data_IF_852062629137
#
_entry.id   IF_852062629137
#
_cell.length_a   1.000
_cell.length_b   1.000
_cell.length_c   1.000
_cell.angle_alpha   90.00
_cell.angle_beta   90.00
_cell.angle_gamma   90.00
#
_symmetry.space_group_name_H-M   'P 1'
#
loop_
_entity.id
_entity.type
_entity.pdbx_description
1 polymer ?
#
# COMPACT_ATOMS: atom_id res chain seq x y z
N UNK A 1 -32.69 -20.09 -6.89
CA UNK A 1 -31.46 -20.46 -7.79
C UNK A 1 -30.86 -19.45 -8.78
N UNK A 2 -32.01 -19.03 -9.75
CA UNK A 2 -31.52 -17.51 -10.51
C UNK A 2 -31.05 -16.16 -10.02
N UNK A 3 -31.08 -16.14 -8.46
CA UNK A 3 -30.63 -15.12 -7.79
C UNK A 3 -29.03 -15.83 -7.46
N UNK A 4 -29.01 -16.74 -7.51
CA UNK A 4 -27.40 -16.77 -6.80
C UNK A 4 -26.61 -17.15 -7.59
N UNK A 5 -27.25 -17.48 -8.60
CA UNK A 5 -26.43 -17.56 -9.84
C UNK A 5 -25.89 -16.05 -10.90
N UNK A 6 -26.80 -15.55 -10.48
CA UNK A 6 -26.97 -13.66 -10.83
C UNK A 6 -26.45 -13.20 -9.63
N UNK A 7 -25.87 -13.34 -8.74
CA UNK A 7 -25.27 -12.54 -7.53
C UNK A 7 -23.51 -13.59 -7.98
N UNK A 8 -23.46 -14.60 -8.19
CA UNK A 8 -21.70 -15.37 -8.45
C UNK A 8 -21.84 -14.46 -9.68
N UNK A 9 -22.21 -14.40 -10.69
CA UNK A 9 -22.04 -13.61 -11.93
C UNK A 9 -21.50 -12.33 -11.73
N UNK A 10 -21.75 -11.58 -10.57
CA UNK A 10 -21.75 -10.20 -10.84
C UNK A 10 -20.30 -9.99 -9.82
N UNK A 11 -20.37 -10.84 -9.05
CA UNK A 11 -18.78 -10.88 -8.23
C UNK A 11 -17.74 -11.71 -9.08
N UNK A 12 -17.92 -12.42 -10.06
CA UNK A 12 -16.77 -12.75 -10.81
C UNK A 12 -16.61 -11.57 -11.64
N UNK A 13 -17.37 -11.03 -12.22
CA UNK A 13 -17.09 -9.55 -12.85
C UNK A 13 -16.40 -8.78 -12.05
N UNK A 14 -16.66 -8.57 -10.68
CA UNK A 14 -16.20 -7.28 -10.11
C UNK A 14 -14.60 -7.93 -9.48
N UNK A 15 -14.39 -9.34 -9.76
CA UNK A 15 -13.17 -9.87 -9.33
C UNK A 15 -12.41 -10.11 -10.72
N UNK A 16 -12.85 -10.45 -11.57
CA UNK A 16 -12.03 -10.01 -13.25
C UNK A 16 -11.59 -8.22 -12.85
N UNK A 17 -12.01 -7.44 -12.95
CA UNK A 17 -12.24 -5.83 -13.09
C UNK A 17 -11.05 -5.39 -11.77
N UNK A 18 -11.21 -5.96 -10.64
CA UNK A 18 -10.33 -6.00 -9.84
C UNK A 18 -8.44 -6.05 -10.69
N UNK A 19 -8.38 -7.51 -11.48
CA UNK A 19 -7.11 -8.60 -11.58
C UNK A 19 -6.77 -7.82 -12.75
N UNK A 20 -7.27 -7.03 -13.48
CA UNK A 20 -7.21 -6.22 -14.96
C UNK A 20 -6.26 -4.87 -14.16
N UNK A 21 -7.32 -4.25 -13.53
CA UNK A 21 -7.03 -3.29 -13.07
C UNK A 21 -5.21 -3.44 -12.31
N UNK A 22 -4.89 -4.20 -11.18
CA UNK A 22 -4.00 -4.56 -10.94
C UNK A 22 -2.64 -5.18 -11.64
N UNK A 23 -2.97 -5.75 -13.00
CA UNK A 23 -2.23 -5.95 -14.15
C UNK A 23 -1.80 -4.94 -14.64
N UNK A 24 -2.77 -3.99 -14.69
CA UNK A 24 -2.73 -2.36 -15.38
C UNK A 24 -1.42 -1.90 -14.88
N UNK A 25 -1.42 -1.51 -13.23
CA UNK A 25 -0.66 -1.12 -12.14
C UNK A 25 0.55 -1.94 -12.53
N UNK A 26 1.05 -3.19 -12.19
CA UNK A 26 1.72 -4.10 -12.11
C UNK A 26 2.67 -3.31 -13.83
N UNK A 27 2.09 -3.59 -14.82
CA UNK A 27 2.23 -3.47 -15.97
C UNK A 27 3.11 -1.65 -16.04
N UNK A 28 2.57 -1.02 -15.54
CA UNK A 28 3.44 0.30 -15.33
C UNK A 28 4.41 0.90 -14.36
N UNK A 29 4.28 -0.04 -13.54
CA UNK A 29 5.39 -0.22 -12.08
C UNK A 29 6.94 -0.79 -12.72
N UNK A 30 6.39 -1.32 -13.72
CA UNK A 30 7.73 -2.51 -14.60
C UNK A 30 8.50 -1.52 -15.54
N UNK A 31 7.52 -0.57 -15.98
CA UNK A 31 8.34 0.61 -16.96
C UNK A 31 9.08 1.35 -16.42
N UNK A 32 8.56 1.60 -15.22
CA UNK A 32 9.26 2.77 -14.41
C UNK A 32 10.74 2.64 -14.40
N UNK A 33 11.47 3.90 -14.64
CA UNK A 33 13.36 3.42 -13.83
C UNK A 33 13.23 3.88 -12.45
N UNK A 34 13.57 3.32 -11.84
CA UNK A 34 13.72 3.54 -10.20
C UNK A 34 14.08 5.02 -9.94
N UNK A 35 13.46 6.01 -9.17
CA UNK A 35 13.83 6.91 -8.93
C UNK A 35 14.66 7.31 -7.39
N UNK A 36 14.09 6.13 -6.74
CA UNK A 36 14.75 5.86 -5.15
C UNK A 36 15.37 4.46 -5.19
N UNK A 37 16.37 4.47 -4.46
CA UNK A 37 17.13 3.09 -4.27
C UNK A 37 16.18 2.01 -3.09
N UNK A 38 15.60 3.04 -2.12
CA UNK A 38 15.01 1.80 -1.23
C UNK A 38 13.62 2.84 -0.29
N UNK A 39 12.48 2.47 -0.53
CA UNK A 39 11.45 2.57 0.68
C UNK A 39 11.33 1.91 1.70
N UNK A 40 11.38 2.38 2.94
CA UNK A 40 10.59 1.74 4.31
C UNK A 40 9.40 2.26 4.39
N UNK A 41 8.06 1.62 4.25
CA UNK A 41 6.73 2.01 4.83
C UNK A 41 6.66 1.31 6.16
N UNK A 42 5.96 2.15 6.68
CA UNK A 42 5.52 2.00 8.58
C UNK A 42 4.29 2.84 8.43
N UNK A 43 3.30 1.81 8.99
CA UNK A 43 1.92 1.87 9.69
C UNK A 43 1.64 2.38 11.09
N UNK A 44 1.17 3.87 10.57
CA UNK A 44 0.81 4.55 12.06
C UNK A 44 -0.85 3.85 12.60
N UNK A 45 -0.31 4.36 14.09
CA UNK A 45 -1.78 4.40 15.00
C UNK A 45 -3.30 4.61 14.42
N UNK A 46 -3.52 5.78 13.23
CA UNK A 46 -4.45 5.98 13.08
C UNK A 46 -4.70 5.56 12.09
N UNK A 47 -3.77 4.31 11.29
CA UNK A 47 -4.05 3.93 10.11
C UNK A 47 -3.57 4.37 8.86
N UNK A 48 -3.00 5.75 8.85
CA UNK A 48 -2.06 6.00 7.73
C UNK A 48 -0.67 5.28 7.85
N UNK A 49 -0.16 5.50 6.69
CA UNK A 49 1.70 5.48 6.37
C UNK A 49 2.52 6.53 6.29
N UNK A 50 3.84 6.43 6.83
CA UNK A 50 4.87 7.29 6.77
C UNK A 50 5.66 6.27 5.80
N UNK A 51 6.32 6.96 4.79
CA UNK A 51 7.64 6.87 3.95
C UNK A 51 8.83 7.20 4.13
N UNK A 52 9.80 6.83 4.04
CA UNK A 52 10.93 7.25 4.66
C UNK A 52 11.61 6.17 3.55
N UNK A 53 13.19 7.25 3.32
CA UNK A 53 14.11 6.77 2.58
C UNK A 53 14.73 5.40 2.99
N UNK A 54 16.49 5.41 2.48
CA UNK A 54 17.42 4.48 2.94
C UNK A 54 18.30 5.24 4.04
N UNK A 55 18.27 6.63 4.48
CA UNK A 55 18.80 7.03 5.77
C UNK A 55 17.76 7.20 6.85
N UNK A 56 16.02 6.95 6.48
CA UNK A 56 15.58 6.95 7.34
C UNK A 56 14.81 8.65 7.61
N UNK A 57 15.06 9.36 6.32
CA UNK A 57 14.60 10.62 6.21
C UNK A 57 13.42 10.41 5.48
N UNK A 58 12.50 11.09 5.87
CA UNK A 58 10.74 10.69 5.97
C UNK A 58 10.83 11.63 4.38
N UNK A 59 10.69 10.31 3.25
CA UNK A 59 10.03 11.40 2.27
C UNK A 59 8.42 12.00 2.13
N UNK A 60 7.85 11.42 2.62
CA UNK A 60 6.18 11.91 2.49
C UNK A 60 5.80 11.58 3.99
N UNK A 61 5.96 12.72 4.75
CA UNK A 61 5.16 12.85 6.31
C UNK A 61 3.76 13.43 5.96
N UNK A 62 3.67 13.83 4.96
CA UNK A 62 2.13 15.25 5.00
C UNK A 62 1.05 14.74 3.80
N UNK A 63 1.48 14.45 2.75
CA UNK A 63 0.30 13.85 1.94
C UNK A 63 -0.49 13.02 2.71
N UNK A 64 -0.18 12.38 3.90
CA UNK A 64 -0.91 11.20 4.58
C UNK A 64 -0.95 11.74 6.15
N UNK A 65 -0.21 13.00 6.53
CA UNK A 65 -0.49 13.79 7.96
C UNK A 65 -1.89 13.73 7.46
N UNK A 66 -2.97 13.80 9.47
CA UNK A 66 -4.04 13.59 9.43
C UNK A 66 -5.37 14.60 9.01
N UNK A 67 -4.70 15.67 8.82
CA UNK A 67 -5.62 16.95 8.02
C UNK A 67 -6.20 16.67 6.62
N UNK A 68 -5.55 15.97 5.80
CA UNK A 68 -6.15 15.91 4.36
C UNK A 68 -7.06 15.12 4.57
N UNK A 69 -6.37 13.82 5.45
CA UNK A 69 -7.00 12.42 5.35
C UNK A 69 -8.13 12.84 6.28
N UNK A 70 -8.27 13.38 7.31
CA UNK A 70 -9.65 13.46 7.86
C UNK A 70 -10.32 14.18 6.82
N UNK A 71 -10.04 15.06 6.26
CA UNK A 71 -10.96 16.24 5.22
C UNK A 71 -11.71 15.22 4.87
N UNK A 72 -10.83 14.06 4.21
CA UNK A 72 -11.48 12.95 2.94
C UNK A 72 -11.55 11.54 3.48
N UNK A 73 -11.66 11.51 4.97
CA UNK A 73 -11.68 9.95 5.23
C UNK A 73 -12.56 9.08 4.82
N UNK A 74 -13.89 9.83 4.33
CA UNK A 74 -15.19 8.86 4.38
C UNK A 74 -14.86 8.88 2.75
N UNK A 75 -13.83 9.50 2.06
CA UNK A 75 -13.78 8.96 0.50
C UNK A 75 -12.94 8.23 0.07
N UNK A 76 -11.60 8.36 0.56
CA UNK A 76 -10.25 7.96 0.66
C UNK A 76 -9.67 7.22 1.66
N UNK A 77 -9.34 5.77 1.04
CA UNK A 77 -8.78 4.85 1.14
C UNK A 77 -7.28 4.62 1.73
N UNK A 78 -7.13 4.52 2.79
CA UNK A 78 -5.36 4.71 2.68
C UNK A 78 -4.28 4.16 2.45
N UNK A 79 -4.89 2.50 1.83
CA UNK A 79 -4.28 1.74 0.95
C UNK A 79 -4.28 2.25 -0.47
N UNK A 80 -5.05 2.90 -1.15
CA UNK A 80 -4.67 3.63 -2.47
C UNK A 80 -4.19 4.83 -2.55
N UNK A 81 -3.82 6.03 -1.41
CA UNK A 81 -2.84 6.40 -1.03
C UNK A 81 -1.30 5.98 -1.11
N UNK A 82 -1.13 5.12 -0.36
CA UNK A 82 -0.09 4.16 -0.43
C UNK A 82 0.31 3.75 -1.55
N UNK A 83 -0.58 3.09 -2.44
CA UNK A 83 -0.16 2.30 -3.92
C UNK A 83 0.33 3.59 -4.49
N UNK A 84 -0.91 4.49 -4.56
CA UNK A 84 -0.31 5.99 -5.30
C UNK A 84 1.17 6.73 -5.32
N UNK A 85 1.02 6.67 -4.18
CA UNK A 85 2.36 7.14 -3.69
C UNK A 85 4.02 6.45 -3.66
N UNK A 86 3.86 5.29 -3.92
CA UNK A 86 4.74 3.81 -4.31
C UNK A 86 5.00 4.31 -5.78
N UNK A 87 3.74 4.06 -6.55
CA UNK A 87 4.10 4.46 -8.17
C UNK A 87 4.63 5.92 -8.17
N UNK A 88 4.39 6.77 -7.43
CA UNK A 88 4.63 8.02 -7.40
C UNK A 88 6.23 8.46 -7.72
N UNK A 89 6.74 7.74 -6.39
CA UNK A 89 8.36 7.23 -5.78
C UNK A 89 9.23 6.54 -6.72
N UNK A 90 8.34 5.46 -7.56
CA UNK A 90 9.03 4.73 -8.40
C UNK A 90 10.04 3.59 -7.46
N UNK A 91 10.37 3.24 -6.56
CA UNK A 91 11.00 2.56 -5.71
C UNK A 91 11.81 0.97 -6.20
N UNK A 92 13.14 1.24 -6.36
CA UNK A 92 14.07 -0.25 -6.58
C UNK A 92 13.69 -1.09 -5.57
N UNK A 93 13.33 -0.83 -4.57
CA UNK A 93 12.60 -1.85 -3.44
C UNK A 93 12.13 -1.20 -2.30
N UNK A 94 11.10 -1.84 -1.72
CA UNK A 94 9.89 -1.56 -1.02
C UNK A 94 10.29 -2.56 0.49
N UNK A 95 10.68 -1.85 1.76
CA UNK A 95 10.35 -2.75 2.38
C UNK A 95 9.04 -2.40 4.01
N UNK A 96 8.07 -3.14 4.06
CA UNK A 96 6.95 -3.12 4.55
C UNK A 96 7.29 -3.19 6.26
N UNK A 97 7.41 -2.50 7.04
CA UNK A 97 7.49 -2.34 8.52
C UNK A 97 5.93 -2.65 9.33
N UNK A 98 5.32 -3.26 8.53
CA UNK A 98 3.53 -3.94 9.50
C UNK A 98 3.54 -5.25 8.47
N UNK A 99 2.03 -6.06 9.55
CA UNK A 99 2.13 -7.33 9.24
C UNK A 99 0.15 -7.23 8.47
N UNK A 100 -0.31 -6.06 8.14
CA UNK A 100 -1.71 -5.74 7.32
C UNK A 100 -1.57 -6.86 6.38
N UNK A 101 -2.27 -7.63 6.02
CA UNK A 101 -2.20 -9.34 5.53
C UNK A 101 -2.87 -8.27 3.85
N UNK A 102 -4.30 -7.81 4.06
CA UNK A 102 -4.37 -6.67 2.65
C UNK A 102 -3.67 -6.24 1.99
N UNK A 103 -3.13 -5.03 2.83
CA UNK A 103 -2.37 -4.34 2.31
C UNK A 103 -1.09 -4.29 1.90
N UNK A 104 -0.36 -5.68 2.48
CA UNK A 104 0.97 -6.48 2.22
C UNK A 104 0.55 -6.99 1.24
N UNK A 105 -0.33 -7.56 1.08
CA UNK A 105 -0.43 -8.23 -0.14
C UNK A 105 -1.28 -8.03 -1.48
N UNK A 106 -2.37 -6.52 -1.61
CA UNK A 106 -2.37 -5.41 -2.80
C UNK A 106 -0.94 -5.06 -2.97
N UNK A 107 0.24 -4.51 -1.88
CA UNK A 107 1.35 -4.08 -2.37
C UNK A 107 2.05 -5.00 -2.92
N UNK A 108 2.11 -6.22 -2.61
CA UNK A 108 3.09 -7.23 -3.07
C UNK A 108 2.51 -7.81 -5.22
N UNK A 109 1.03 -7.68 -4.84
CA UNK A 109 0.52 -8.20 -6.40
C UNK A 109 0.83 -6.74 -7.28
N UNK A 110 0.87 -5.55 -6.69
CA UNK A 110 1.40 -4.36 -7.13
C UNK A 110 3.06 -4.11 -7.74
N UNK A 111 3.85 -4.41 -6.65
CA UNK A 111 5.40 -4.11 -6.53
C UNK A 111 5.74 -5.68 -7.21
N UNK A 112 5.37 -6.25 -6.64
CA UNK A 112 5.90 -7.80 -6.98
C UNK A 112 7.39 -7.96 -5.98
N UNK A 113 8.17 -8.35 -7.03
CA UNK A 113 9.54 -8.64 -6.29
C UNK A 113 10.60 -7.22 -5.62
N UNK A 114 9.89 -6.69 -5.77
CA UNK A 114 10.47 -5.10 -5.53
C UNK A 114 10.01 -5.17 -3.51
N UNK A 115 9.44 -5.85 -2.95
CA UNK A 115 8.84 -6.09 -1.81
C UNK A 115 9.29 -6.88 -1.02
N UNK A 116 9.71 -6.69 0.01
CA UNK A 116 9.97 -7.47 1.54
C UNK A 116 8.94 -7.02 2.71
N UNK A 117 8.67 -8.05 3.31
CA UNK A 117 8.79 -7.40 4.57
C UNK A 117 9.76 -7.73 5.74
N UNK A 118 9.38 -6.51 6.77
CA UNK A 118 11.46 -6.31 7.23
C UNK A 118 10.75 -7.62 8.88
N UNK A 119 11.76 -8.10 8.95
CA UNK A 119 12.32 -9.26 9.97
C UNK A 119 12.07 -8.80 11.31
N UNK A 120 11.54 -7.71 11.46
CA UNK A 120 11.42 -7.22 12.87
C UNK A 120 12.54 -5.74 13.10
N UNK A 121 12.03 -4.49 13.59
CA UNK A 121 13.27 -3.58 13.66
C UNK A 121 12.53 -2.93 14.87
N UNK A 122 13.16 -1.58 15.11
CA UNK A 122 12.33 -0.53 15.91
C UNK A 122 11.49 -0.18 15.13
N UNK A 123 11.42 0.27 14.20
CA UNK A 123 9.92 0.85 13.67
C UNK A 123 8.74 -0.09 13.53
N UNK A 124 9.19 -1.43 13.31
CA UNK A 124 7.69 -2.65 14.06
C UNK A 124 7.54 -2.47 15.12
N UNK A 125 7.91 -2.02 15.86
CA UNK A 125 7.36 -2.05 17.47
C UNK A 125 7.08 -0.78 17.36
N UNK A 126 6.94 0.29 16.66
CA UNK A 126 6.88 1.46 17.16
C UNK A 126 4.94 1.36 16.54
N UNK A 127 4.65 0.60 15.38
CA UNK A 127 3.21 0.38 14.94
C UNK A 127 2.46 -0.83 15.30
N UNK A 128 2.69 -1.17 16.55
CA UNK A 128 2.46 -2.74 17.15
C UNK A 128 2.28 -1.81 18.60
N UNK A 129 1.07 -1.12 19.16
CA UNK A 129 0.98 -0.99 20.36
C UNK A 129 0.85 0.12 21.44
N UNK A 130 -0.26 1.05 21.25
CA UNK A 130 -0.33 1.51 22.63
C UNK A 130 -2.27 1.43 22.70
N UNK A 131 -2.65 0.44 22.62
CA UNK A 131 -4.30 0.12 23.46
C UNK A 131 -3.60 0.45 24.61
N UNK A 132 -3.94 1.71 25.28
CA UNK A 132 -4.37 1.76 26.68
C UNK A 132 -5.59 2.15 27.01
#
# INVERSE_FOLDING_TARGET
LEMAIELSVDDFIIQKEYNEFIDLLRYFVELQEPRIDLVNVVRRNNGSFQIMDEKKEVIISEYLEGYLAEIFKDDVEYEDLLVSALINLAPRKIVLHFHDEEAVETVRKIFGRKVELCAGCSHCKKGEGNEK
#
